data_IF_047421596648
#
_entry.id   IF_047421596648
#
_cell.length_a   1.000
_cell.length_b   1.000
_cell.length_c   1.000
_cell.angle_alpha   90.00
_cell.angle_beta   90.00
_cell.angle_gamma   90.00
#
_symmetry.space_group_name_H-M   'P 1'
#
loop_
_entity.id
_entity.type
_entity.pdbx_description
1 polymer ?
#
# COMPACT_ATOMS: atom_id res chain seq x y z
N UNK A 1 73.15 25.19 -6.65
CA UNK A 1 71.81 26.24 -7.16
C UNK A 1 70.82 25.29 -7.40
N UNK A 2 69.60 25.34 -6.37
CA UNK A 2 68.66 26.19 -6.31
C UNK A 2 67.71 25.87 -7.21
N UNK A 3 66.19 26.06 -7.56
CA UNK A 3 65.18 26.02 -6.56
C UNK A 3 63.82 26.18 -7.34
N UNK A 4 62.46 25.79 -7.28
CA UNK A 4 61.17 25.81 -6.90
C UNK A 4 60.72 26.28 -8.18
N UNK A 5 59.68 25.73 -8.96
CA UNK A 5 58.18 26.29 -7.82
C UNK A 5 57.04 25.27 -8.03
N UNK A 6 56.31 25.13 -6.95
CA UNK A 6 54.84 24.87 -6.62
C UNK A 6 53.69 25.47 -7.43
N UNK A 7 52.75 24.92 -8.11
CA UNK A 7 51.22 25.62 -7.96
C UNK A 7 50.08 24.49 -7.88
N UNK A 8 49.87 24.17 -6.59
CA UNK A 8 47.99 24.55 -6.11
C UNK A 8 47.15 24.05 -6.69
N UNK A 9 46.26 23.42 -6.10
CA UNK A 9 45.28 22.86 -5.80
C UNK A 9 44.00 23.96 -6.28
N UNK A 10 42.83 23.21 -6.31
CA UNK A 10 41.68 22.53 -5.95
C UNK A 10 40.29 21.95 -6.70
N UNK A 11 39.91 20.83 -6.29
CA UNK A 11 38.93 20.47 -6.52
C UNK A 11 37.52 21.16 -6.57
N UNK A 12 36.80 20.70 -7.29
CA UNK A 12 34.91 21.05 -7.60
C UNK A 12 35.00 21.79 -8.07
N UNK A 13 33.37 21.84 -9.02
CA UNK A 13 32.19 21.38 -8.54
C UNK A 13 31.51 21.39 -10.43
N UNK A 14 30.79 19.86 -10.41
CA UNK A 14 29.78 19.02 -11.06
C UNK A 14 28.46 19.82 -10.79
N UNK A 15 28.20 20.91 -11.86
CA UNK A 15 26.60 21.28 -11.26
C UNK A 15 25.97 20.19 -12.11
N UNK A 16 24.80 20.05 -11.47
CA UNK A 16 23.59 19.15 -11.24
C UNK A 16 22.49 19.85 -11.75
N UNK A 17 22.74 20.35 -12.86
CA UNK A 17 21.04 20.25 -13.54
C UNK A 17 20.10 19.20 -13.67
N UNK A 18 19.12 19.67 -12.41
CA UNK A 18 17.80 18.85 -12.20
C UNK A 18 17.07 19.18 -12.96
N UNK A 19 16.51 18.81 -14.34
CA UNK A 19 15.81 18.88 -15.05
C UNK A 19 14.15 18.41 -14.24
N UNK A 20 13.45 18.89 -13.53
CA UNK A 20 12.32 18.73 -12.51
C UNK A 20 11.34 17.67 -13.81
N UNK A 21 11.46 16.53 -14.17
CA UNK A 21 10.73 15.77 -14.66
C UNK A 21 9.10 15.76 -13.49
N UNK A 22 8.47 16.53 -13.95
CA UNK A 22 6.78 16.41 -13.63
C UNK A 22 6.83 14.82 -13.67
N UNK A 23 6.91 13.79 -13.01
CA UNK A 23 6.02 12.17 -13.30
C UNK A 23 4.85 12.48 -12.74
N UNK A 24 4.07 12.72 -13.84
CA UNK A 24 2.84 13.38 -13.41
C UNK A 24 2.27 11.39 -13.23
N UNK A 25 1.10 11.85 -12.32
CA UNK A 25 0.37 10.48 -11.73
C UNK A 25 -0.72 9.68 -13.07
N UNK A 26 0.05 9.50 -13.99
CA UNK A 26 -0.28 9.14 -15.38
C UNK A 26 0.05 7.43 -15.75
N UNK A 27 1.14 6.99 -14.84
CA UNK A 27 2.09 5.94 -15.30
C UNK A 27 2.34 4.61 -14.05
N UNK A 28 1.12 3.89 -14.18
CA UNK A 28 1.02 2.82 -13.75
C UNK A 28 -0.25 1.95 -12.71
N UNK A 29 -0.87 1.88 -14.35
CA UNK A 29 -1.90 1.18 -14.67
C UNK A 29 -1.37 -0.38 -14.93
N UNK A 30 -1.00 -1.07 -14.07
CA UNK A 30 -0.07 -2.37 -14.51
C UNK A 30 -1.45 -3.08 -14.84
N UNK A 31 -1.20 -3.76 -16.10
CA UNK A 31 -2.92 -4.68 -16.44
C UNK A 31 -3.18 -5.74 -15.48
N UNK A 32 -3.59 -6.05 -15.02
CA UNK A 32 -4.42 -7.60 -14.37
C UNK A 32 -4.06 -8.44 -15.60
N UNK A 33 -3.94 -9.88 -14.87
CA UNK A 33 -4.11 -11.40 -16.05
C UNK A 33 -4.98 -11.22 -16.86
N UNK A 34 -5.65 -11.62 -17.64
CA UNK A 34 -6.43 -11.74 -18.33
C UNK A 34 -7.98 -12.00 -17.70
N UNK A 35 -7.45 -13.21 -17.84
CA UNK A 35 -8.54 -13.80 -16.27
C UNK A 35 -8.70 -13.69 -14.96
N UNK A 36 -7.67 -12.95 -14.77
CA UNK A 36 -8.30 -11.95 -13.36
C UNK A 36 -8.86 -10.61 -13.51
N UNK A 37 -8.80 -10.41 -14.73
CA UNK A 37 -9.16 -9.25 -15.60
C UNK A 37 -11.11 -9.89 -15.85
N UNK A 38 -11.13 -10.80 -15.87
CA UNK A 38 -12.15 -11.71 -16.72
C UNK A 38 -12.89 -11.87 -15.26
N UNK A 39 -12.84 -12.39 -14.39
CA UNK A 39 -13.51 -12.90 -12.76
C UNK A 39 -13.96 -11.47 -12.31
N UNK A 40 -12.90 -10.58 -12.92
CA UNK A 40 -13.49 -9.08 -12.28
C UNK A 40 -14.09 -8.52 -12.99
N UNK A 41 -14.48 -8.24 -14.27
CA UNK A 41 -15.05 -7.93 -15.10
C UNK A 41 -16.71 -8.43 -15.48
N UNK A 42 -16.79 -10.22 -15.33
CA UNK A 42 -17.62 -10.82 -15.63
C UNK A 42 -18.30 -10.07 -14.00
N UNK A 43 -18.21 -9.83 -12.92
CA UNK A 43 -18.24 -9.33 -11.68
C UNK A 43 -19.27 -8.11 -11.87
N UNK A 44 -18.74 -7.30 -12.98
CA UNK A 44 -18.96 -5.75 -13.43
C UNK A 44 -19.88 -5.87 -14.28
N UNK A 45 -20.50 -6.15 -15.36
CA UNK A 45 -21.23 -6.48 -16.51
C UNK A 45 -23.07 -7.25 -15.49
N UNK A 46 -22.92 -7.38 -13.88
CA UNK A 46 -24.25 -7.51 -13.61
C UNK A 46 -23.95 -6.22 -12.82
N UNK A 47 -25.55 -5.78 -13.15
CA UNK A 47 -25.81 -4.33 -12.98
C UNK A 47 -26.81 -4.47 -11.54
N UNK A 48 -25.82 -5.18 -10.30
CA UNK A 48 -26.43 -5.69 -8.93
C UNK A 48 -25.66 -5.34 -7.70
N UNK A 49 -26.41 -4.06 -7.25
CA UNK A 49 -25.73 -3.46 -5.94
C UNK A 49 -24.25 -3.01 -6.33
N UNK A 50 -24.17 -2.25 -6.25
CA UNK A 50 -23.37 -0.82 -5.89
C UNK A 50 -23.26 -0.78 -4.53
N UNK A 51 -24.52 -1.31 -3.55
CA UNK A 51 -24.41 -1.30 -2.32
C UNK A 51 -23.46 -2.23 -1.35
N UNK A 52 -22.84 -3.24 -1.77
CA UNK A 52 -21.64 -4.34 -1.24
C UNK A 52 -20.51 -3.01 -1.46
N UNK A 53 -20.27 -2.62 -2.59
CA UNK A 53 -19.08 -2.53 -3.47
C UNK A 53 -18.86 -0.64 -2.49
N UNK A 54 -20.26 -0.05 -1.81
CA UNK A 54 -20.44 0.83 -1.22
C UNK A 54 -20.13 1.02 0.33
N UNK A 55 -20.77 -0.26 1.00
CA UNK A 55 -20.40 -1.33 2.33
C UNK A 55 -18.96 -1.64 2.44
N UNK A 56 -18.39 -1.58 1.46
CA UNK A 56 -17.00 -1.70 1.41
C UNK A 56 -15.81 -0.97 1.03
N UNK A 57 -16.02 0.63 -0.02
CA UNK A 57 -15.33 1.04 -0.59
C UNK A 57 -15.66 2.65 -0.09
N UNK A 58 -16.12 2.86 0.47
CA UNK A 58 -16.10 4.00 1.00
C UNK A 58 -14.98 4.90 1.75
N UNK A 59 -14.50 4.84 1.24
CA UNK A 59 -12.75 6.02 1.52
C UNK A 59 -13.03 6.86 2.37
N UNK A 60 -13.23 6.95 3.48
CA UNK A 60 -13.57 8.30 4.44
C UNK A 60 -12.41 9.16 4.64
N UNK A 61 -12.88 10.63 4.22
CA UNK A 61 -11.47 11.87 4.54
C UNK A 61 -11.45 12.36 5.57
N UNK A 62 -11.79 11.60 6.45
CA UNK A 62 -11.61 12.53 7.82
C UNK A 62 -11.26 11.67 9.07
N UNK A 63 -10.29 11.00 8.80
CA UNK A 63 -9.93 9.99 9.91
C UNK A 63 -10.00 8.53 8.98
N UNK A 64 -9.58 7.18 9.69
CA UNK A 64 -10.05 6.18 9.08
C UNK A 64 -10.69 5.23 9.93
N UNK A 65 -11.82 4.41 8.90
CA UNK A 65 -12.96 3.48 9.89
C UNK A 65 -11.85 2.36 10.77
N UNK A 66 -11.41 2.32 11.86
CA UNK A 66 -10.70 1.09 12.22
C UNK A 66 -11.46 0.16 12.29
N UNK A 67 -12.95 -0.14 12.61
CA UNK A 67 -13.94 -1.26 12.97
C UNK A 67 -14.21 -2.06 11.52
N UNK A 68 -14.08 -0.92 10.57
CA UNK A 68 -14.14 -1.17 9.08
C UNK A 68 -13.08 -1.79 8.57
N UNK A 69 -12.34 -1.26 8.83
CA UNK A 69 -10.92 -1.60 8.40
C UNK A 69 -10.63 -3.29 8.85
N UNK A 70 -10.87 -3.16 10.33
CA UNK A 70 -10.63 -4.57 11.17
C UNK A 70 -11.85 -5.47 10.84
N UNK A 71 -12.94 -5.29 10.03
CA UNK A 71 -13.71 -6.35 9.49
C UNK A 71 -13.27 -6.78 8.07
N UNK A 72 -12.92 -6.40 7.47
CA UNK A 72 -12.40 -6.26 5.90
C UNK A 72 -11.07 -6.98 6.07
N UNK A 73 -10.32 -6.85 7.49
CA UNK A 73 -8.69 -7.86 7.52
C UNK A 73 -9.68 -9.41 8.06
N UNK A 74 -10.80 -9.23 9.08
CA UNK A 74 -10.75 -10.54 9.93
C UNK A 74 -11.28 -11.38 8.64
N UNK A 75 -12.41 -10.36 7.51
CA UNK A 75 -13.33 -11.20 6.74
C UNK A 75 -12.27 -11.89 5.48
N UNK A 76 -11.03 -11.85 4.97
CA UNK A 76 -9.82 -12.15 4.26
C UNK A 76 -9.13 -13.34 4.77
N UNK A 77 -8.67 -12.62 6.10
CA UNK A 77 -8.20 -13.72 6.86
C UNK A 77 -8.80 -15.39 7.37
N UNK A 78 -9.77 -14.92 7.55
CA UNK A 78 -11.17 -16.06 7.82
C UNK A 78 -11.10 -17.06 6.74
N UNK A 79 -11.12 -16.84 5.60
CA UNK A 79 -11.31 -17.35 4.30
C UNK A 79 -10.36 -18.54 4.04
N UNK A 80 -8.43 -17.94 4.27
CA UNK A 80 -7.38 -18.53 4.71
C UNK A 80 -7.12 -19.72 5.46
N UNK A 81 -8.16 -19.12 6.85
CA UNK A 81 -7.95 -20.27 7.80
C UNK A 81 -9.01 -21.66 7.83
N UNK A 82 -10.20 -21.21 7.47
CA UNK A 82 -11.57 -22.29 7.28
C UNK A 82 -11.12 -22.58 5.95
N UNK A 83 -10.03 -22.10 5.43
CA UNK A 83 -9.29 -23.34 3.82
C UNK A 83 -10.42 -23.19 2.91
N UNK A 84 -11.62 -21.90 2.81
CA UNK A 84 -12.53 -22.06 2.29
C UNK A 84 -12.38 -20.59 0.40
N UNK A 85 -12.89 -21.08 -0.32
CA UNK A 85 -12.87 -20.17 -1.90
C UNK A 85 -14.11 -19.30 -1.19
N UNK A 86 -13.97 -18.09 -1.07
CA UNK A 86 -15.64 -17.15 -1.05
C UNK A 86 -15.72 -17.02 -2.31
N UNK A 87 -17.16 -16.64 -2.76
CA UNK A 87 -17.96 -16.25 -3.95
C UNK A 87 -17.15 -15.34 -4.42
N UNK A 88 -16.58 -15.45 -5.43
CA UNK A 88 -16.11 -14.54 -6.85
C UNK A 88 -15.89 -13.02 -6.53
N UNK A 89 -17.53 -12.47 -6.37
CA UNK A 89 -17.68 -11.48 -6.20
C UNK A 89 -17.85 -10.61 -4.84
N UNK A 90 -17.27 -11.33 -3.73
CA UNK A 90 -17.53 -11.19 -2.63
C UNK A 90 -15.58 -11.06 -2.43
N UNK A 91 -14.99 -11.51 -3.32
CA UNK A 91 -13.13 -12.05 -3.09
C UNK A 91 -12.78 -10.62 -4.11
N UNK A 92 -13.54 -10.01 -4.74
CA UNK A 92 -12.97 -8.81 -5.78
C UNK A 92 -13.41 -7.59 -4.61
N UNK A 93 -15.03 -7.90 -3.95
CA UNK A 93 -15.31 -6.38 -3.15
C UNK A 93 -14.66 -6.03 -2.47
N UNK A 94 -14.00 -7.55 -1.54
CA UNK A 94 -13.20 -7.29 -0.25
C UNK A 94 -11.53 -6.85 -0.64
N UNK A 95 -11.54 -7.40 -1.50
CA UNK A 95 -9.99 -7.24 -2.27
C UNK A 95 -9.81 -5.75 -2.31
N UNK A 96 -11.01 -4.98 -3.32
CA UNK A 96 -10.49 -3.90 -3.61
C UNK A 96 -10.88 -2.95 -2.44
N UNK A 97 -11.71 -3.22 -1.47
CA UNK A 97 -11.49 -2.15 -0.17
C UNK A 97 -10.19 -2.20 1.04
N UNK A 98 -9.64 -3.63 1.35
CA UNK A 98 -8.41 -3.63 1.26
C UNK A 98 -6.79 -2.79 1.00
N UNK A 99 -7.37 -3.12 -0.55
CA UNK A 99 -6.57 -1.95 -1.49
C UNK A 99 -6.89 -0.72 -1.10
N UNK A 100 -7.72 -0.17 -1.20
CA UNK A 100 -8.31 1.25 -1.11
C UNK A 100 -8.19 1.40 0.72
N UNK A 101 -8.46 0.72 1.47
CA UNK A 101 -7.74 0.96 2.82
C UNK A 101 -6.03 1.28 3.07
N UNK A 102 -5.41 0.32 1.80
CA UNK A 102 -3.75 0.70 2.14
C UNK A 102 -3.57 2.05 2.25
N UNK A 103 -3.91 2.01 0.79
CA UNK A 103 -3.92 3.22 0.38
C UNK A 103 -4.01 4.48 0.89
N UNK A 104 -5.38 4.45 2.10
CA UNK A 104 -5.36 5.31 2.49
C UNK A 104 -4.63 5.71 4.26
N UNK A 105 -4.29 4.58 4.44
CA UNK A 105 -3.32 4.29 5.80
C UNK A 105 -1.75 4.96 5.42
N UNK A 106 -1.27 4.40 4.29
CA UNK A 106 -0.17 4.54 3.74
C UNK A 106 0.57 6.48 4.20
N UNK A 107 -0.36 7.29 3.94
CA UNK A 107 -0.37 8.77 4.58
C UNK A 107 0.03 8.77 5.98
N UNK A 108 -0.70 8.36 6.58
CA UNK A 108 -0.66 8.56 7.59
C UNK A 108 0.25 7.79 8.47
N UNK A 109 0.89 6.67 8.18
CA UNK A 109 2.09 5.82 9.12
C UNK A 109 3.46 6.21 8.14
N UNK A 110 3.26 7.25 7.27
CA UNK A 110 4.27 7.98 6.31
C UNK A 110 4.47 8.97 7.37
N UNK A 111 3.70 9.63 8.05
CA UNK A 111 4.04 11.06 9.14
C UNK A 111 3.94 10.16 10.40
N UNK A 112 3.89 9.81 10.77
CA UNK A 112 4.50 8.49 11.81
C UNK A 112 5.88 8.30 11.77
N UNK A 113 6.45 7.58 10.68
CA UNK A 113 7.50 7.29 10.27
C UNK A 113 8.94 8.68 10.57
N UNK A 114 8.27 10.11 10.19
CA UNK A 114 8.58 11.27 10.05
C UNK A 114 9.20 11.60 11.45
N UNK A 115 8.03 11.42 12.53
CA UNK A 115 8.28 11.74 14.29
C UNK A 115 9.45 10.45 15.04
N UNK A 116 9.65 9.43 14.27
CA UNK A 116 10.76 8.49 14.26
C UNK A 116 12.54 8.92 14.25
N UNK A 117 12.79 8.72 15.61
CA UNK A 117 14.54 9.03 15.28
C UNK A 117 15.12 7.92 14.33
N UNK A 118 15.84 8.37 12.81
CA UNK A 118 16.20 8.19 11.62
C UNK A 118 17.55 6.86 12.18
N UNK A 119 17.27 5.47 11.65
CA UNK A 119 18.14 5.41 11.63
C UNK A 119 18.01 3.71 13.13
N UNK A 120 16.83 4.02 13.49
CA UNK A 120 16.03 3.18 15.14
C UNK A 120 15.21 2.46 14.77
N UNK A 121 15.36 1.20 14.82
CA UNK A 121 14.76 -0.10 15.30
C UNK A 121 13.66 0.37 14.47
N UNK A 122 12.47 1.12 15.19
CA UNK A 122 11.15 1.53 15.37
C UNK A 122 10.88 2.26 13.70
N UNK A 123 11.78 2.81 13.38
CA UNK A 123 12.28 3.68 12.17
C UNK A 123 12.59 3.07 10.67
N UNK A 124 13.16 1.98 10.93
CA UNK A 124 13.18 0.66 9.81
C UNK A 124 11.89 -0.21 9.91
N UNK A 125 11.64 -1.11 10.92
CA UNK A 125 10.47 -1.41 10.82
C UNK A 125 8.92 -0.81 10.18
N UNK A 126 9.11 0.24 10.60
CA UNK A 126 7.72 1.52 10.14
C UNK A 126 7.89 1.83 8.36
N UNK A 127 9.47 1.78 8.30
CA UNK A 127 9.50 1.95 6.82
C UNK A 127 9.57 0.95 5.74
N UNK A 128 9.59 -0.76 6.58
CA UNK A 128 9.37 -1.75 5.85
C UNK A 128 8.03 -2.13 5.94
N UNK A 129 7.29 -1.52 6.67
CA UNK A 129 5.91 -1.85 6.76
C UNK A 129 5.46 -0.94 5.58
N UNK A 130 5.61 -0.13 5.29
CA UNK A 130 5.38 0.81 4.07
C UNK A 130 5.69 0.42 2.76
N UNK A 131 6.79 0.19 2.59
CA UNK A 131 7.49 -1.09 1.85
C UNK A 131 6.73 -2.07 1.77
N UNK A 132 6.75 -2.66 2.48
CA UNK A 132 5.64 -4.51 1.74
C UNK A 132 4.17 -4.18 1.78
N UNK A 133 3.55 -3.06 2.35
CA UNK A 133 2.44 -2.51 1.69
C UNK A 133 2.52 -2.03 0.13
N UNK A 134 3.31 -1.64 -0.45
CA UNK A 134 3.19 -1.05 -1.93
C UNK A 134 4.02 -2.38 -2.41
N UNK A 135 4.40 -3.76 -2.18
CA UNK A 135 4.68 -4.79 -2.72
C UNK A 135 3.48 -6.01 -2.62
N UNK A 136 2.36 -5.67 -1.44
CA UNK A 136 1.22 -6.30 -1.54
C UNK A 136 0.20 -5.74 -2.49
N UNK A 137 0.33 -4.17 -2.56
CA UNK A 137 -0.61 -3.84 -3.54
C UNK A 137 -0.21 -4.15 -5.05
N UNK A 138 1.10 -3.99 -5.11
CA UNK A 138 1.41 -4.09 -6.49
C UNK A 138 2.12 -5.09 -7.22
N UNK A 139 1.96 -6.03 -6.33
CA UNK A 139 1.69 -7.82 -6.77
C UNK A 139 0.56 -8.39 -7.42
N UNK A 140 1.03 -8.52 -8.64
CA UNK A 140 0.30 -9.22 -9.87
C UNK A 140 -0.95 -10.47 -8.98
N UNK A 141 -2.12 -10.21 -8.77
CA UNK A 141 -2.86 -12.04 -8.44
C UNK A 141 -2.28 -12.44 -9.44
N UNK A 142 -1.79 -14.13 -9.25
CA UNK A 142 -1.80 -15.44 -10.12
C UNK A 142 -3.20 -15.36 -10.48
N UNK A 143 -3.36 -16.48 -11.41
CA UNK A 143 -4.18 -17.09 -11.87
C UNK A 143 -5.70 -17.69 -10.74
N UNK A 144 -6.33 -18.04 -10.91
CA UNK A 144 -7.56 -18.72 -10.56
C UNK A 144 -7.82 -17.94 -9.16
N UNK A 145 -9.15 -18.45 -9.05
CA UNK A 145 -9.89 -18.06 -7.24
C UNK A 145 -8.77 -18.33 -5.93
N UNK A 146 -7.95 -19.20 -6.28
CA UNK A 146 -7.25 -19.46 -5.15
C UNK A 146 -6.30 -18.43 -4.42
N UNK A 147 -5.45 -18.38 -6.09
CA UNK A 147 -4.31 -17.19 -5.97
C UNK A 147 -5.15 -15.66 -5.78
N UNK A 148 -6.28 -15.51 -6.15
CA UNK A 148 -6.51 -13.96 -5.86
C UNK A 148 -7.17 -14.21 -4.25
N UNK A 149 -7.61 -15.32 -3.48
CA UNK A 149 -7.48 -15.19 -2.00
C UNK A 149 -6.29 -15.07 -1.51
N UNK A 150 -5.00 -15.46 -2.09
CA UNK A 150 -4.28 -15.60 -1.81
C UNK A 150 -3.92 -13.79 -1.70
N UNK A 151 -3.86 -13.35 -2.42
CA UNK A 151 -3.70 -12.26 -2.45
C UNK A 151 -4.14 -11.40 -1.69
N UNK A 152 -5.67 -11.33 -1.68
CA UNK A 152 -6.55 -10.63 -0.18
C UNK A 152 -5.72 -11.12 1.12
N UNK A 153 -5.57 -12.28 1.17
CA UNK A 153 -4.78 -12.58 2.37
C UNK A 153 -3.85 -11.49 2.61
N UNK A 154 -2.54 -11.58 1.77
CA UNK A 154 -1.76 -10.70 1.58
C UNK A 154 -1.78 -9.13 1.76
N UNK A 155 -3.05 -8.57 1.47
CA UNK A 155 -3.01 -6.85 1.41
C UNK A 155 -3.99 -7.11 2.63
N UNK A 156 -4.56 -8.04 3.79
CA UNK A 156 -5.17 -8.01 4.69
C UNK A 156 -3.95 -8.25 6.10
N UNK A 157 -2.93 -8.67 6.04
CA UNK A 157 -1.73 -8.29 6.47
C UNK A 157 -0.88 -7.00 6.72
N UNK A 158 -0.59 -6.77 5.56
CA UNK A 158 -0.42 -5.38 5.36
C UNK A 158 -1.03 -4.13 5.50
N UNK A 159 -2.62 -4.54 5.55
CA UNK A 159 -3.04 -3.26 6.22
C UNK A 159 -3.84 -3.66 7.72
N UNK A 160 -3.51 -4.69 8.58
CA UNK A 160 -3.63 -4.66 9.80
C UNK A 160 -2.32 -4.23 10.46
N UNK A 161 -1.08 -4.14 10.17
CA UNK A 161 0.56 -3.81 10.32
C UNK A 161 -0.09 -2.26 10.23
N UNK A 162 -0.24 -1.69 9.12
CA UNK A 162 -0.24 -0.32 8.59
C UNK A 162 -1.37 0.57 9.79
N UNK A 163 -2.68 -0.58 9.76
CA UNK A 163 -3.24 0.36 10.98
C UNK A 163 -3.00 0.22 12.36
N UNK A 164 -1.85 -0.58 12.88
CA UNK A 164 -1.57 -0.71 14.02
C UNK A 164 -0.30 0.21 14.29
N UNK A 165 0.51 0.92 13.14
CA UNK A 165 1.04 2.12 13.36
C UNK A 165 0.77 3.44 13.29
N UNK A 166 -0.93 3.21 12.37
CA UNK A 166 -1.56 4.67 12.21
C UNK A 166 -2.57 5.01 13.47
N UNK A 167 -3.15 3.84 13.99
CA UNK A 167 -3.47 3.60 15.89
C UNK A 167 -2.49 4.27 16.98
N UNK A 168 -1.58 3.75 16.48
CA UNK A 168 -0.08 4.33 17.72
C UNK A 168 0.15 5.50 17.25
N UNK A 169 0.15 6.28 16.18
CA UNK A 169 0.45 7.54 16.21
C UNK A 169 -0.89 8.62 16.21
N UNK A 170 -2.26 8.11 16.33
CA UNK A 170 -2.73 8.85 16.68
C UNK A 170 -3.37 8.86 18.26
N UNK A 171 -2.97 7.97 18.73
CA UNK A 171 -2.90 7.84 20.10
C UNK A 171 -1.71 8.76 20.94
N UNK A 172 -0.23 8.79 19.76
CA UNK A 172 0.67 9.63 20.71
C UNK A 172 0.47 11.07 19.97
N UNK A 173 -0.41 11.37 18.98
CA UNK A 173 -0.69 12.77 18.83
C UNK A 173 -1.42 13.46 19.48
N UNK A 174 -2.64 12.25 20.32
CA UNK A 174 -3.69 12.87 21.32
C UNK A 174 -3.23 14.34 22.37
N UNK A 175 -2.66 15.30 21.57
CA UNK A 175 -3.18 17.06 22.03
C UNK A 175 -4.78 16.98 22.22
#
# INVERSE_FOLDING_TARGET
MSARWIAVQPLATRERGVKATTVGAASLRRAWPQTTRDVFASCHDADVSDEVAEVWGRAVHAGFDSTRIREGVRTAKSWKQAGVSPHPRTLVAVTRALTGYLTSLVPYVSLHLETLTPGSRAWASCREAIERSHEARDAAPSEGVQAAGEHAFRLAVQTEVLLRYAEQHTEQSGE
#
